data_IF_456305344156
#
_entry.id   IF_456305344156
#
_cell.length_a   1.000
_cell.length_b   1.000
_cell.length_c   1.000
_cell.angle_alpha   90.00
_cell.angle_beta   90.00
_cell.angle_gamma   90.00
#
_symmetry.space_group_name_H-M   'P 1'
#
loop_
_entity.id
_entity.type
_entity.pdbx_description
1 polymer ?
#
# COMPACT_ATOMS: atom_id res chain seq x y z
N UNK A 1 -24.45 7.11 23.69
CA UNK A 1 -24.22 8.54 23.08
C UNK A 1 -23.49 8.47 21.93
N UNK A 2 -23.91 8.44 20.94
CA UNK A 2 -23.02 8.63 19.26
C UNK A 2 -22.45 9.85 19.14
N UNK A 3 -20.90 9.62 19.60
CA UNK A 3 -20.55 10.60 18.72
C UNK A 3 -19.67 10.56 17.16
N UNK A 4 -20.48 11.60 16.60
CA UNK A 4 -19.55 11.45 15.43
C UNK A 4 -18.39 12.33 14.96
N UNK A 5 -17.74 11.20 14.50
CA UNK A 5 -16.08 11.78 14.00
C UNK A 5 -16.68 12.21 12.54
N UNK A 6 -16.45 13.54 12.89
CA UNK A 6 -16.42 14.38 11.42
C UNK A 6 -14.98 14.44 10.57
N UNK A 7 -15.09 13.96 9.32
CA UNK A 7 -14.50 14.24 9.06
C UNK A 7 -13.87 15.81 8.27
N UNK A 8 -12.76 16.33 9.37
CA UNK A 8 -12.11 17.23 8.43
C UNK A 8 -11.50 17.44 7.38
N UNK A 9 -11.80 17.91 6.29
CA UNK A 9 -11.28 18.19 4.64
C UNK A 9 -10.27 19.68 5.05
N UNK A 10 -8.97 19.53 5.10
CA UNK A 10 -8.74 20.81 4.80
C UNK A 10 -7.91 20.87 3.33
N UNK A 11 -8.47 21.87 2.89
CA UNK A 11 -8.25 22.12 1.72
C UNK A 11 -6.64 23.22 1.63
N UNK A 12 -5.59 22.93 1.09
CA UNK A 12 -4.60 24.02 0.62
C UNK A 12 -4.15 23.91 -0.24
N UNK A 13 -3.64 25.35 -0.85
CA UNK A 13 -3.52 25.55 -2.39
C UNK A 13 -2.11 25.78 -2.68
N UNK A 14 -1.99 25.44 -3.93
CA UNK A 14 -1.04 25.62 -4.95
C UNK A 14 0.33 26.77 -4.84
N UNK A 15 1.49 25.93 -4.67
CA UNK A 15 2.48 26.50 -6.04
C UNK A 15 3.47 25.73 -5.79
N UNK A 16 4.48 25.49 -6.74
CA UNK A 16 4.85 26.06 -8.24
C UNK A 16 6.52 25.60 -8.18
N UNK A 17 6.45 24.96 -9.49
CA UNK A 17 7.77 25.34 -9.89
C UNK A 17 9.67 25.05 -9.46
N UNK A 18 9.62 23.77 -9.77
CA UNK A 18 12.34 23.67 -9.80
C UNK A 18 12.54 22.73 -10.55
N UNK A 19 12.34 22.94 -11.54
CA UNK A 19 13.42 22.07 -12.21
C UNK A 19 14.46 21.49 -12.35
N UNK A 20 15.47 20.25 -12.54
CA UNK A 20 17.09 20.11 -12.44
C UNK A 20 16.76 18.90 -12.93
N UNK A 21 17.94 18.64 -14.42
CA UNK A 21 19.06 17.95 -14.98
C UNK A 21 19.72 16.94 -14.42
N UNK A 22 19.67 15.26 -14.48
CA UNK A 22 21.15 14.94 -15.34
C UNK A 22 20.76 13.62 -14.96
N UNK A 23 21.08 12.86 -15.81
CA UNK A 23 21.21 11.51 -15.93
C UNK A 23 22.41 10.53 -15.60
N UNK A 24 22.35 9.39 -15.19
CA UNK A 24 23.32 7.98 -15.41
C UNK A 24 23.09 6.94 -15.45
N UNK A 25 23.93 5.94 -16.00
CA UNK A 25 22.78 4.63 -16.65
C UNK A 25 23.29 3.80 -15.26
N UNK A 26 22.49 2.58 -15.46
CA UNK A 26 22.92 1.50 -14.34
C UNK A 26 24.16 1.28 -13.60
N UNK A 27 23.13 1.83 -12.15
CA UNK A 27 24.18 1.81 -10.91
C UNK A 27 23.31 1.04 -9.72
N UNK A 28 23.87 -0.03 -9.64
CA UNK A 28 23.44 -0.15 -8.01
C UNK A 28 23.63 0.55 -7.10
N UNK A 29 22.47 0.66 -6.62
CA UNK A 29 23.21 1.73 -5.42
C UNK A 29 23.06 0.85 -4.21
N UNK A 30 24.06 1.24 -3.03
CA UNK A 30 24.10 0.63 -1.78
C UNK A 30 22.85 0.95 -1.12
N UNK A 31 22.56 0.03 -0.11
CA UNK A 31 21.40 0.53 0.39
C UNK A 31 21.82 1.46 1.33
N UNK A 32 20.72 2.88 1.16
CA UNK A 32 21.26 4.57 1.46
C UNK A 32 20.82 4.17 3.06
N UNK A 33 21.81 4.90 3.58
CA UNK A 33 21.57 5.29 5.36
C UNK A 33 20.64 6.12 5.20
N UNK A 34 20.05 6.00 6.30
CA UNK A 34 18.83 6.85 6.94
C UNK A 34 19.46 8.35 6.92
N UNK A 35 20.67 9.10 7.24
CA UNK A 35 21.56 9.80 7.17
C UNK A 35 21.67 10.45 5.52
N UNK A 36 21.49 9.54 4.62
CA UNK A 36 21.97 10.06 3.64
C UNK A 36 20.10 10.44 2.85
N UNK A 37 19.19 10.15 3.52
CA UNK A 37 17.89 10.47 3.21
C UNK A 37 17.46 11.71 3.76
N UNK A 38 18.31 12.23 4.78
CA UNK A 38 17.93 13.60 5.61
C UNK A 38 16.96 12.93 7.14
N UNK A 39 17.06 12.15 7.37
CA UNK A 39 16.97 11.58 8.59
C UNK A 39 17.53 11.63 9.35
N UNK A 40 17.68 12.27 10.87
CA UNK A 40 18.87 12.21 11.73
C UNK A 40 19.41 10.72 12.54
N UNK A 41 20.59 10.77 13.06
CA UNK A 41 20.92 9.26 13.58
C UNK A 41 19.98 8.54 14.71
N UNK A 42 19.86 7.01 14.00
CA UNK A 42 18.77 6.17 14.76
C UNK A 42 19.54 6.81 16.61
N UNK A 43 18.32 6.41 17.34
CA UNK A 43 18.71 6.88 18.79
C UNK A 43 19.17 5.40 19.34
N UNK A 44 19.99 5.40 20.29
CA UNK A 44 20.52 4.04 21.08
C UNK A 44 19.35 3.44 21.72
N UNK A 45 19.36 2.29 21.08
CA UNK A 45 18.10 0.98 21.33
C UNK A 45 18.91 0.39 22.78
N UNK A 46 17.62 0.30 23.78
CA UNK A 46 18.32 -0.89 25.08
C UNK A 46 17.63 -2.51 24.70
N UNK A 47 18.49 -3.12 25.07
CA UNK A 47 18.21 -4.88 24.96
C UNK A 47 17.31 -5.37 26.48
N UNK A 48 16.85 -6.21 26.25
CA UNK A 48 15.74 -6.86 27.48
C UNK A 48 14.28 -6.70 27.53
N UNK A 49 13.98 -6.87 28.50
CA UNK A 49 12.60 -6.56 29.40
C UNK A 49 12.15 -4.86 29.18
N UNK A 50 11.12 -4.74 29.18
CA UNK A 50 10.62 -3.30 29.79
C UNK A 50 10.80 -3.27 31.10
N UNK A 51 11.21 -2.19 31.89
CA UNK A 51 10.65 -1.70 33.28
C UNK A 51 9.75 -1.66 33.85
N UNK A 52 9.41 -2.16 34.96
CA UNK A 52 8.13 -3.08 35.68
C UNK A 52 7.37 -1.45 35.61
N UNK A 53 7.86 -0.23 36.02
CA UNK A 53 7.37 0.88 35.84
C UNK A 53 6.57 1.56 34.73
N UNK A 54 7.25 1.26 33.39
CA UNK A 54 7.22 1.38 32.37
C UNK A 54 5.67 0.58 32.23
N UNK A 55 6.24 -1.00 32.59
CA UNK A 55 4.46 -1.69 32.21
C UNK A 55 3.23 -1.37 32.66
N UNK A 56 3.67 -1.23 34.09
CA UNK A 56 2.35 -0.31 35.17
C UNK A 56 1.72 1.02 34.21
N UNK A 57 2.56 1.42 33.87
CA UNK A 57 2.25 2.87 33.24
C UNK A 57 1.63 2.45 31.74
N UNK A 58 1.92 1.65 30.96
CA UNK A 58 1.03 1.33 29.60
C UNK A 58 -0.05 1.02 30.24
N UNK A 59 -0.30 0.08 31.09
CA UNK A 59 -1.28 -0.85 31.40
C UNK A 59 -2.56 0.67 31.93
N UNK A 60 -1.89 1.63 32.19
CA UNK A 60 -3.10 2.67 32.35
C UNK A 60 -3.18 3.71 31.15
N UNK A 61 -2.19 4.12 30.48
CA UNK A 61 -2.29 5.17 29.35
C UNK A 61 -3.35 4.70 27.74
N UNK A 62 -2.55 3.20 27.64
CA UNK A 62 -3.54 3.01 26.81
C UNK A 62 -5.04 2.47 26.30
N UNK A 63 -5.32 2.34 27.98
CA UNK A 63 -7.18 2.42 28.07
C UNK A 63 -7.14 4.10 27.74
N UNK A 64 -6.76 5.02 28.41
CA UNK A 64 -6.90 6.24 28.68
C UNK A 64 -6.92 6.87 27.65
N UNK A 65 -5.91 6.81 26.43
CA UNK A 65 -5.97 7.67 25.12
C UNK A 65 -7.26 7.42 24.69
N UNK A 66 -8.28 5.90 24.81
CA UNK A 66 -9.68 5.73 24.28
C UNK A 66 -10.63 6.33 25.11
N UNK A 67 -10.28 6.86 26.33
CA UNK A 67 -11.54 7.92 27.10
C UNK A 67 -11.38 9.29 26.76
N UNK A 68 -11.69 9.83 27.47
CA UNK A 68 -12.40 11.22 27.53
C UNK A 68 -11.04 12.11 27.74
N UNK A 69 -9.89 11.40 28.60
CA UNK A 69 -9.02 12.14 28.76
C UNK A 69 -7.34 10.95 28.80
N UNK A 70 -6.30 11.38 28.21
CA UNK A 70 -5.48 11.01 28.10
C UNK A 70 -4.11 10.64 29.49
N UNK A 71 -4.11 9.96 30.13
CA UNK A 71 -3.28 9.40 31.21
C UNK A 71 -1.78 10.24 31.12
N UNK A 72 -1.30 11.35 31.32
CA UNK A 72 -0.49 12.04 31.58
C UNK A 72 0.83 11.87 32.07
N UNK A 73 0.55 11.79 33.91
CA UNK A 73 1.29 11.00 34.40
C UNK A 73 1.92 9.89 33.97
N UNK A 74 1.25 8.51 33.44
CA UNK A 74 1.86 7.71 32.95
C UNK A 74 2.89 7.46 31.77
N UNK A 75 2.51 8.94 30.55
CA UNK A 75 2.88 8.95 29.56
C UNK A 75 4.17 10.01 29.94
N UNK A 76 4.51 10.61 31.04
CA UNK A 76 5.40 11.01 31.60
C UNK A 76 6.60 9.58 31.68
N UNK A 77 5.78 9.01 32.38
CA UNK A 77 6.85 7.35 33.01
C UNK A 77 7.23 7.16 31.82
N UNK A 78 6.34 6.82 30.55
CA UNK A 78 6.80 5.93 29.48
C UNK A 78 7.84 6.91 28.85
N UNK A 79 7.93 8.42 28.90
CA UNK A 79 8.79 9.13 27.91
C UNK A 79 10.12 9.23 28.91
N UNK A 80 10.32 9.34 30.08
CA UNK A 80 11.15 9.70 31.18
C UNK A 80 11.99 8.26 31.19
N UNK A 81 11.68 7.11 30.21
CA UNK A 81 12.53 5.95 30.75
C UNK A 81 13.60 5.65 29.93
N UNK A 82 13.93 6.61 29.14
CA UNK A 82 14.56 6.46 27.95
C UNK A 82 14.89 5.27 26.67
N UNK A 83 14.29 4.25 26.96
CA UNK A 83 13.68 3.53 25.88
C UNK A 83 12.94 3.48 24.75
N UNK A 84 14.07 4.18 23.80
CA UNK A 84 13.95 4.51 22.40
C UNK A 84 12.55 3.85 21.49
N UNK A 85 12.18 2.57 22.13
CA UNK A 85 11.70 1.32 21.10
C UNK A 85 10.22 2.08 21.35
N UNK A 86 10.39 2.06 22.57
CA UNK A 86 8.55 3.06 22.99
C UNK A 86 8.16 3.74 22.10
N UNK A 87 8.40 4.53 21.25
CA UNK A 87 8.13 5.73 20.20
C UNK A 87 7.63 4.96 18.73
N UNK A 88 7.26 3.94 19.08
CA UNK A 88 6.37 2.84 18.02
C UNK A 88 4.84 2.66 18.83
N UNK A 89 4.52 3.11 20.10
CA UNK A 89 3.63 2.95 20.75
C UNK A 89 3.58 4.57 21.11
N UNK A 90 4.31 5.55 20.57
CA UNK A 90 3.74 6.67 20.74
C UNK A 90 3.10 7.23 18.82
N UNK A 91 3.96 6.44 18.07
CA UNK A 91 3.20 6.58 16.92
C UNK A 91 1.98 6.06 16.80
N UNK A 92 1.71 5.04 17.55
CA UNK A 92 0.48 4.34 17.73
C UNK A 92 -0.71 5.07 18.22
N UNK A 93 -0.20 5.90 19.42
CA UNK A 93 -0.97 6.58 20.32
C UNK A 93 -1.40 8.42 19.15
N UNK A 94 -0.53 8.32 18.21
CA UNK A 94 -0.55 9.83 17.46
C UNK A 94 -1.45 9.12 16.46
N UNK A 95 -1.48 8.35 16.03
CA UNK A 95 -2.88 8.10 15.14
C UNK A 95 -3.82 8.12 15.59
N UNK A 96 -3.89 8.18 16.97
CA UNK A 96 -5.62 7.36 17.20
C UNK A 96 -6.01 8.71 18.00
N UNK A 97 -5.01 9.92 18.53
CA UNK A 97 -5.07 10.92 19.38
C UNK A 97 -6.20 12.09 18.87
N UNK A 98 -7.31 12.23 19.50
CA UNK A 98 -8.53 13.13 19.08
C UNK A 98 -8.21 14.25 19.22
N UNK A 99 -7.52 14.70 19.98
CA UNK A 99 -7.23 16.32 20.65
C UNK A 99 -5.48 17.31 20.45
N UNK A 100 -5.90 18.00 20.05
CA UNK A 100 -4.43 18.54 19.65
C UNK A 100 -3.22 18.66 20.95
N UNK A 101 -3.99 18.97 22.16
CA UNK A 101 -3.59 18.70 23.31
C UNK A 101 -2.53 17.28 23.23
N UNK A 102 -3.23 15.99 23.11
CA UNK A 102 -2.76 14.91 23.20
C UNK A 102 -1.76 14.80 22.17
N UNK A 103 -1.95 15.09 20.69
CA UNK A 103 -1.10 14.97 19.91
C UNK A 103 0.51 15.97 19.97
N UNK A 104 0.02 16.78 20.58
CA UNK A 104 1.43 17.60 21.46
C UNK A 104 1.87 17.00 22.37
N UNK A 105 1.57 16.31 23.70
CA UNK A 105 2.10 15.94 24.58
C UNK A 105 2.43 14.26 23.67
N UNK A 106 1.84 13.83 23.16
CA UNK A 106 2.29 12.78 22.41
C UNK A 106 3.83 12.81 21.82
N UNK A 107 4.20 14.13 21.00
CA UNK A 107 5.42 14.49 20.57
C UNK A 107 6.18 14.89 20.90
N UNK A 108 6.13 15.32 21.89
CA UNK A 108 6.77 15.56 23.50
C UNK A 108 7.54 14.46 24.05
N UNK A 109 6.45 13.20 23.55
CA UNK A 109 7.31 12.48 24.19
C UNK A 109 8.04 11.66 23.40
N UNK A 110 7.85 11.34 22.15
CA UNK A 110 8.87 10.91 21.07
C UNK A 110 10.06 11.97 21.27
N UNK A 111 10.37 12.96 21.40
CA UNK A 111 11.51 13.41 21.43
C UNK A 111 12.11 13.30 22.81
N UNK A 112 11.63 13.15 24.20
CA UNK A 112 12.47 12.48 24.70
C UNK A 112 12.76 11.05 24.89
N UNK A 113 12.13 10.27 23.83
CA UNK A 113 12.40 9.02 23.74
C UNK A 113 13.61 9.05 22.53
N UNK A 114 13.59 9.54 21.82
CA UNK A 114 14.50 10.01 20.66
C UNK A 114 15.39 10.71 20.63
N UNK A 115 15.32 12.05 21.28
CA UNK A 115 16.13 12.88 21.27
C UNK A 115 15.86 13.54 19.96
N UNK A 116 15.02 13.35 18.97
CA UNK A 116 14.23 14.28 17.56
C UNK A 116 12.83 15.22 18.10
N UNK A 117 13.00 16.10 17.36
CA UNK A 117 11.85 17.37 17.84
C UNK A 117 11.20 17.21 16.24
N UNK A 118 10.69 16.27 15.58
CA UNK A 118 9.65 16.50 14.93
C UNK A 118 8.88 17.58 14.23
N UNK A 119 8.86 18.74 15.13
CA UNK A 119 8.35 20.04 14.87
C UNK A 119 9.50 20.49 13.92
N UNK A 120 10.31 20.55 14.12
CA UNK A 120 11.35 21.53 13.69
C UNK A 120 11.81 21.35 12.00
N UNK A 121 11.37 19.87 12.05
CA UNK A 121 11.78 19.16 10.45
C UNK A 121 10.49 18.68 9.49
N UNK A 122 9.45 19.06 10.24
CA UNK A 122 8.04 18.63 9.31
C UNK A 122 7.62 19.40 8.49
N UNK A 123 7.50 19.21 7.10
CA UNK A 123 6.55 20.03 6.25
C UNK A 123 5.43 20.05 6.77
N UNK A 124 5.16 21.82 6.11
CA UNK A 124 3.43 22.54 7.00
C UNK A 124 2.68 21.37 7.03
N UNK A 125 2.48 20.27 5.98
CA UNK A 125 1.40 20.13 5.70
C UNK A 125 1.47 18.14 6.05
N UNK A 126 2.44 18.12 6.75
CA UNK A 126 2.81 16.79 7.33
C UNK A 126 2.05 16.88 8.99
N UNK A 127 0.73 15.80 8.95
CA UNK A 127 0.69 15.36 10.20
C UNK A 127 1.92 14.96 11.49
N UNK A 128 1.51 15.29 12.59
CA UNK A 128 2.77 14.56 13.41
C UNK A 128 3.09 13.09 13.60
N UNK A 129 1.78 12.59 13.65
CA UNK A 129 2.19 11.07 13.33
C UNK A 129 3.15 10.57 12.24
N UNK A 130 2.43 11.37 10.67
CA UNK A 130 3.44 11.11 9.52
C UNK A 130 4.69 11.19 10.29
N UNK A 131 5.16 12.26 10.51
CA UNK A 131 6.59 12.59 10.37
C UNK A 131 7.43 11.84 11.43
N UNK A 132 6.66 11.39 13.02
CA UNK A 132 6.96 10.54 13.95
C UNK A 132 7.17 8.75 13.14
N UNK A 133 6.34 8.53 12.02
CA UNK A 133 6.26 7.13 12.01
C UNK A 133 7.35 7.22 10.76
N UNK A 134 7.80 8.26 10.15
CA UNK A 134 8.82 8.41 8.75
C UNK A 134 9.96 8.44 9.43
N UNK A 135 9.96 8.48 10.64
CA UNK A 135 11.50 8.68 11.31
C UNK A 135 11.86 7.07 11.71
N UNK A 136 11.20 6.48 12.26
CA UNK A 136 10.62 4.95 12.73
C UNK A 136 11.44 3.68 11.82
N UNK A 137 10.26 3.98 10.99
CA UNK A 137 10.24 3.22 9.84
C UNK A 137 11.86 3.11 9.32
N UNK A 138 12.29 4.30 8.54
CA UNK A 138 13.68 4.96 8.56
C UNK A 138 14.98 4.23 9.07
N UNK A 139 14.96 4.82 10.47
CA UNK A 139 15.56 4.17 11.47
C UNK A 139 15.43 2.64 11.78
N UNK A 140 14.63 2.07 10.95
CA UNK A 140 14.61 0.64 11.46
C UNK A 140 14.31 0.15 12.73
N UNK A 141 14.04 1.26 13.71
CA UNK A 141 13.65 1.10 15.17
C UNK A 141 13.30 -0.36 15.46
N UNK A 142 13.71 -1.23 16.44
CA UNK A 142 12.88 -2.45 16.96
C UNK A 142 11.78 -1.93 18.01
N UNK A 143 11.04 -3.12 17.65
CA UNK A 143 9.56 -2.80 18.97
C UNK A 143 9.77 -2.71 20.24
N UNK A 144 9.12 -2.41 21.04
CA UNK A 144 9.45 -3.08 22.59
C UNK A 144 8.92 -4.09 22.93
N UNK A 145 9.30 -4.90 23.76
CA UNK A 145 8.44 -6.38 24.05
C UNK A 145 7.03 -6.30 24.59
N UNK A 146 6.95 -7.46 23.85
CA UNK A 146 4.65 -7.34 23.37
C UNK A 146 4.22 -6.52 22.75
N UNK A 147 4.95 -5.68 21.67
CA UNK A 147 4.59 -4.79 21.04
C UNK A 147 3.34 -5.05 20.37
N UNK A 148 3.17 -6.35 19.81
CA UNK A 148 1.62 -6.66 19.35
C UNK A 148 0.30 -6.45 20.08
N UNK A 149 0.83 -6.88 21.24
CA UNK A 149 -0.11 -7.19 21.96
C UNK A 149 -0.71 -5.33 22.72
N UNK A 150 -0.02 -4.83 23.07
CA UNK A 150 -0.01 -3.24 23.48
C UNK A 150 -0.89 -3.05 22.17
N UNK A 151 -0.04 -2.77 20.72
CA UNK A 151 -0.57 -2.25 19.32
C UNK A 151 -2.20 -2.55 19.53
N UNK A 152 -2.41 -3.99 19.50
CA UNK A 152 -3.69 -4.65 19.66
C UNK A 152 -5.07 -4.17 20.90
N UNK A 153 -4.59 -3.44 21.77
CA UNK A 153 -5.23 -2.97 22.48
C UNK A 153 -5.77 -1.36 22.19
N UNK A 154 -5.00 -0.54 21.39
CA UNK A 154 -5.64 0.30 20.26
C UNK A 154 -6.66 0.21 19.18
N UNK A 155 -6.11 -1.00 18.35
CA UNK A 155 -6.45 -1.38 17.10
C UNK A 155 -7.88 -1.93 17.29
N UNK A 156 -8.11 -2.37 18.14
CA UNK A 156 -9.22 -4.03 18.57
C UNK A 156 -10.23 -2.72 19.42
N UNK A 157 -10.48 -1.89 19.36
CA UNK A 157 -11.31 -0.66 20.48
C UNK A 157 -11.60 -0.43 18.87
N UNK A 158 -10.97 0.61 18.08
CA UNK A 158 -11.83 0.76 16.93
C UNK A 158 -11.97 -0.29 16.05
N UNK A 159 -11.41 -1.44 16.02
CA UNK A 159 -12.23 -2.11 14.97
C UNK A 159 -12.09 -4.12 15.72
N UNK A 160 -12.74 -4.17 16.62
CA UNK A 160 -12.74 -5.50 16.65
C UNK A 160 -12.28 -6.82 15.90
N UNK A 161 -13.09 -6.49 14.45
CA UNK A 161 -12.81 -7.79 13.53
C UNK A 161 -11.41 -7.63 13.07
N UNK A 162 -10.67 -6.80 13.48
CA UNK A 162 -9.26 -7.00 13.72
C UNK A 162 -8.78 -8.56 14.42
N UNK A 163 -8.96 -8.31 15.34
CA UNK A 163 -8.87 -9.71 16.25
C UNK A 163 -8.06 -10.84 15.88
N UNK A 164 -8.77 -11.84 14.44
CA UNK A 164 -7.95 -13.17 14.45
C UNK A 164 -6.24 -12.13 13.53
N UNK A 165 -6.38 -11.34 13.49
CA UNK A 165 -4.74 -10.94 12.71
C UNK A 165 -3.86 -10.51 13.71
N UNK A 166 -4.16 -9.70 14.78
CA UNK A 166 -2.77 -10.04 16.29
C UNK A 166 -2.81 -11.49 17.09
N UNK A 167 -4.34 -12.01 16.99
CA UNK A 167 -4.24 -13.42 17.81
C UNK A 167 -3.21 -13.97 17.17
N UNK A 168 -2.64 -14.17 15.72
CA UNK A 168 -1.89 -15.22 15.35
C UNK A 168 -0.19 -14.68 15.64
N UNK A 169 0.27 -15.46 16.67
CA UNK A 169 1.33 -16.03 17.15
C UNK A 169 2.31 -15.71 16.12
N UNK A 170 2.35 -16.82 15.25
CA UNK A 170 3.04 -16.90 13.97
C UNK A 170 2.90 -16.42 12.84
N UNK A 171 1.93 -15.74 13.17
CA UNK A 171 1.96 -14.39 11.68
C UNK A 171 3.63 -14.07 11.47
N UNK A 172 4.15 -13.66 10.62
CA UNK A 172 4.95 -12.94 9.21
C UNK A 172 4.72 -11.73 9.15
N UNK A 173 3.99 -11.11 10.05
CA UNK A 173 3.45 -9.46 10.01
C UNK A 173 4.16 -8.84 10.84
N UNK A 174 5.04 -7.81 9.87
CA UNK A 174 6.05 -6.93 10.51
C UNK A 174 4.59 -5.56 11.47
N UNK A 175 4.60 -5.93 12.39
CA UNK A 175 3.59 -4.72 13.03
C UNK A 175 4.29 -3.29 13.46
N UNK A 176 5.35 -3.12 12.93
CA UNK A 176 6.09 -2.15 12.90
C UNK A 176 5.24 -1.24 11.92
N UNK A 177 5.33 -1.58 10.65
CA UNK A 177 5.13 -1.21 9.45
C UNK A 177 3.50 -1.13 9.41
N UNK A 178 2.49 -1.56 10.33
CA UNK A 178 1.41 -2.00 9.66
C UNK A 178 0.43 -0.48 10.48
N UNK A 179 -0.36 0.41 9.99
CA UNK A 179 -1.03 1.36 10.31
C UNK A 179 -2.73 1.21 9.63
N UNK A 180 -3.23 2.00 10.38
CA UNK A 180 -4.90 2.08 10.12
C UNK A 180 -4.46 3.04 9.34
N UNK A 181 -5.44 2.54 8.06
CA UNK A 181 -5.28 3.33 6.64
C UNK A 181 -6.63 3.92 6.81
N UNK A 182 -7.59 4.60 8.06
CA UNK A 182 -8.51 5.38 7.96
C UNK A 182 -10.17 5.00 7.63
N UNK A 183 -10.19 3.73 7.04
CA UNK A 183 -11.00 2.72 6.70
C UNK A 183 -11.21 1.39 7.52
N UNK A 184 -12.15 1.40 8.17
CA UNK A 184 -12.58 -0.14 8.52
C UNK A 184 -12.42 -1.17 7.58
N UNK A 185 -12.21 -2.96 8.20
CA UNK A 185 -12.52 -3.90 7.75
C UNK A 185 -13.86 -4.16 6.42
N UNK A 186 -13.14 -4.68 4.90
CA UNK A 186 -14.71 -4.89 4.12
C UNK A 186 -14.74 -6.45 4.80
N UNK A 187 -15.26 -7.07 5.37
CA UNK A 187 -16.13 -8.40 5.99
C UNK A 187 -17.19 -8.90 5.39
N UNK A 188 -18.11 -7.94 4.27
CA UNK A 188 -19.08 -8.57 3.87
C UNK A 188 -19.21 -9.62 3.14
N UNK A 189 -20.28 -10.39 3.06
CA UNK A 189 -20.37 -11.85 2.13
C UNK A 189 -19.80 -11.93 0.80
N UNK A 190 -19.28 -12.90 0.21
CA UNK A 190 -19.06 -12.87 -0.99
C UNK A 190 -20.18 -12.75 -2.05
N UNK A 191 -20.05 -11.89 -2.50
CA UNK A 191 -21.15 -11.13 -3.62
C UNK A 191 -22.25 -10.62 -3.35
N UNK A 192 -21.98 -9.81 -1.82
CA UNK A 192 -22.70 -9.14 -1.20
C UNK A 192 -22.45 -7.29 -2.10
N UNK A 193 -23.59 -6.90 -2.70
CA UNK A 193 -23.92 -5.89 -3.16
C UNK A 193 -24.18 -4.19 -2.08
N UNK A 194 -24.65 -4.55 -1.40
CA UNK A 194 -24.72 -3.52 -0.29
C UNK A 194 -23.57 -2.43 0.20
N UNK A 195 -23.76 -1.17 0.36
CA UNK A 195 -22.52 -0.44 0.99
C UNK A 195 -22.65 -0.69 2.27
N UNK A 196 -20.91 -0.24 2.40
CA UNK A 196 -20.13 -1.44 3.72
C UNK A 196 -21.15 -0.30 4.78
N UNK A 197 -21.34 -1.13 5.72
CA UNK A 197 -22.06 -0.90 6.80
C UNK A 197 -21.68 0.50 7.38
N UNK A 198 -20.25 0.34 8.16
CA UNK A 198 -19.55 1.03 8.41
C UNK A 198 -17.84 1.66 7.33
N UNK A 199 -17.61 2.72 7.45
CA UNK A 199 -16.28 3.18 6.35
C UNK A 199 -16.04 2.27 6.05
N UNK A 200 -16.07 1.15 5.03
CA UNK A 200 -14.89 0.53 4.32
C UNK A 200 -15.17 0.76 3.23
N UNK A 201 -13.67 -0.12 2.57
CA UNK A 201 -13.80 -0.03 1.18
C UNK A 201 -14.21 -1.54 0.26
N UNK A 202 -15.90 -1.23 -0.15
CA UNK A 202 -16.34 -1.92 -0.46
C UNK A 202 -15.39 -2.74 -1.91
N UNK A 203 -15.01 -4.70 -1.70
CA UNK A 203 -14.39 -5.32 -2.69
C UNK A 203 -15.71 -5.13 -3.74
N UNK A 204 -15.62 -5.40 -5.34
CA UNK A 204 -16.52 -5.75 -6.48
C UNK A 204 -16.43 -7.24 -7.00
N UNK A 205 -17.39 -7.91 -6.08
CA UNK A 205 -17.19 -9.90 -7.00
C UNK A 205 -17.93 -9.70 -7.68
N UNK A 206 -17.54 -10.23 -8.92
CA UNK A 206 -18.06 -10.91 -10.52
C UNK A 206 -18.61 -9.53 -11.18
N UNK A 207 -18.17 -8.24 -10.57
CA UNK A 207 -19.01 -7.26 -11.77
C UNK A 207 -19.15 -7.33 -13.16
N UNK A 208 -20.37 -6.83 -13.55
CA UNK A 208 -21.16 -7.09 -14.86
C UNK A 208 -20.12 -6.75 -15.84
N UNK A 209 -19.65 -7.42 -17.03
CA UNK A 209 -18.82 -7.22 -18.26
C UNK A 209 -19.51 -6.96 -19.43
N UNK A 210 -19.71 -5.83 -20.16
CA UNK A 210 -19.52 -5.43 -21.42
C UNK A 210 -18.96 -5.64 -22.55
N UNK A 211 -19.28 -5.44 -24.00
CA UNK A 211 -18.44 -5.61 -24.84
C UNK A 211 -18.17 -4.06 -25.49
N UNK A 212 -16.79 -3.90 -25.70
CA UNK A 212 -15.90 -2.35 -25.80
C UNK A 212 -16.92 -1.93 -26.78
N UNK A 213 -17.95 -2.80 -27.59
CA UNK A 213 -18.64 -1.28 -28.21
C UNK A 213 -19.86 -0.68 -27.31
N UNK A 214 -20.22 -1.02 -25.70
CA UNK A 214 -21.01 -0.86 -24.86
C UNK A 214 -20.46 0.03 -24.21
N UNK A 215 -18.94 0.64 -24.06
CA UNK A 215 -18.05 0.63 -23.43
C UNK A 215 -17.88 1.95 -23.62
N UNK A 216 -18.29 2.86 -24.37
CA UNK A 216 -18.59 4.44 -24.97
C UNK A 216 -18.82 5.57 -23.30
N UNK A 217 -19.39 4.78 -22.37
CA UNK A 217 -19.29 6.06 -21.40
C UNK A 217 -17.73 6.03 -20.76
N UNK A 218 -16.76 5.42 -21.04
CA UNK A 218 -15.79 5.50 -20.32
C UNK A 218 -14.87 6.42 -21.31
N UNK A 219 -14.26 7.34 -21.27
CA UNK A 219 -13.59 8.35 -22.64
C UNK A 219 -12.04 7.15 -23.24
N UNK A 220 -11.75 7.57 -23.72
CA UNK A 220 -10.55 6.62 -24.69
C UNK A 220 -9.71 7.05 -24.34
N UNK A 221 -9.48 8.24 -23.14
CA UNK A 221 -8.07 9.21 -22.94
C UNK A 221 -8.19 8.28 -21.40
N UNK A 222 -8.59 7.95 -21.14
CA UNK A 222 -9.05 7.55 -19.68
C UNK A 222 -7.84 6.27 -19.01
N UNK A 223 -7.42 5.89 -18.27
CA UNK A 223 -6.53 4.56 -17.71
C UNK A 223 -7.73 3.50 -17.30
N UNK A 224 -6.99 2.36 -18.17
CA UNK A 224 -7.91 1.10 -17.63
C UNK A 224 -6.83 -0.01 -17.35
N UNK A 225 -6.90 -0.96 -16.34
CA UNK A 225 -6.02 -1.97 -15.99
C UNK A 225 -6.35 -2.91 -16.39
N UNK A 226 -5.67 -3.23 -17.65
CA UNK A 226 -6.06 -4.27 -18.75
C UNK A 226 -5.71 -5.42 -18.14
N UNK A 227 -6.12 -6.59 -17.93
CA UNK A 227 -5.66 -8.05 -17.76
C UNK A 227 -6.24 -9.06 -19.09
N UNK A 228 -5.28 -10.04 -19.51
CA UNK A 228 -5.84 -11.18 -20.75
C UNK A 228 -5.62 -12.47 -19.67
N UNK A 229 -6.06 -13.17 -19.85
CA UNK A 229 -6.44 -14.62 -19.51
C UNK A 229 -6.48 -15.26 -20.84
N UNK A 230 -5.62 -16.28 -21.19
CA UNK A 230 -5.63 -17.33 -22.46
C UNK A 230 -5.98 -16.25 -23.49
N UNK A 231 -7.60 -16.46 -24.27
CA UNK A 231 -7.66 -15.77 -25.07
C UNK A 231 -8.78 -14.28 -24.86
N UNK A 232 -9.17 -14.24 -23.70
CA UNK A 232 -9.74 -13.28 -22.72
C UNK A 232 -9.07 -12.25 -22.17
N UNK A 233 -9.76 -10.86 -22.56
CA UNK A 233 -9.19 -9.57 -22.61
C UNK A 233 -10.21 -8.58 -21.50
N UNK A 234 -9.79 -8.20 -20.15
CA UNK A 234 -10.98 -7.34 -19.45
C UNK A 234 -10.03 -5.91 -19.34
N UNK A 235 -10.54 -5.24 -18.93
CA UNK A 235 -10.42 -3.88 -18.73
C UNK A 235 -10.90 -3.19 -17.55
N UNK A 236 -10.53 -2.70 -16.68
CA UNK A 236 -10.91 -2.21 -15.35
C UNK A 236 -10.77 -0.77 -15.28
N UNK A 237 -11.79 0.14 -15.18
CA UNK A 237 -11.71 1.67 -15.05
C UNK A 237 -11.00 2.22 -13.85
N UNK A 238 -10.09 2.85 -14.07
CA UNK A 238 -9.27 3.43 -13.29
C UNK A 238 -10.48 4.34 -11.75
N UNK A 239 -11.28 4.57 -12.09
CA UNK A 239 -12.34 5.03 -11.14
C UNK A 239 -13.01 4.44 -10.75
N UNK A 240 -13.56 2.97 -10.74
CA UNK A 240 -14.12 1.90 -10.09
C UNK A 240 -13.13 1.21 -9.13
N UNK A 241 -12.11 1.39 -9.75
CA UNK A 241 -10.68 0.43 -9.11
C UNK A 241 -10.39 1.32 -7.81
N UNK A 242 -10.55 2.67 -8.32
CA UNK A 242 -10.24 3.68 -7.18
C UNK A 242 -11.09 3.24 -5.73
N UNK A 243 -12.53 3.30 -6.44
CA UNK A 243 -13.36 3.07 -5.34
C UNK A 243 -13.50 1.76 -4.73
N UNK A 244 -13.04 0.66 -5.24
CA UNK A 244 -13.02 -0.73 -4.81
C UNK A 244 -12.27 -1.41 -4.31
N UNK A 245 -10.88 -1.06 -4.60
CA UNK A 245 -9.30 -1.39 -4.59
C UNK A 245 -9.67 -2.87 -4.27
N UNK A 246 -10.38 -3.14 -4.73
CA UNK A 246 -10.19 -4.85 -4.74
C UNK A 246 -11.66 -5.31 -5.48
N UNK A 247 -11.22 -6.35 -7.03
CA UNK A 247 -11.92 -6.55 -7.89
C UNK A 247 -11.55 -8.44 -7.79
N UNK A 248 -12.49 -9.33 -7.14
CA UNK A 248 -12.71 -10.55 -7.24
C UNK A 248 -14.04 -11.43 -8.72
N UNK A 249 -12.84 -11.77 -9.62
CA UNK A 249 -13.70 -12.36 -11.20
C UNK A 249 -13.13 -13.49 -11.60
N UNK A 250 -14.00 -13.86 -12.28
CA UNK A 250 -13.50 -15.37 -13.78
C UNK A 250 -13.32 -14.63 -14.95
N UNK A 251 -12.10 -14.84 -15.37
CA UNK A 251 -11.63 -14.60 -16.59
C UNK A 251 -10.94 -15.90 -16.87
N UNK A 252 -11.36 -16.14 -18.53
CA UNK A 252 -10.93 -17.34 -19.27
C UNK A 252 -11.14 -18.43 -18.33
N UNK A 253 -12.01 -19.01 -17.41
CA UNK A 253 -12.16 -19.86 -16.81
C UNK A 253 -11.04 -19.79 -15.65
N UNK A 254 -10.93 -18.81 -15.33
CA UNK A 254 -9.70 -18.70 -13.98
C UNK A 254 -10.30 -17.71 -13.10
N UNK A 255 -10.17 -18.47 -11.86
CA UNK A 255 -10.60 -17.17 -10.56
C UNK A 255 -9.60 -16.13 -10.34
N UNK A 256 -9.95 -14.52 -10.09
CA UNK A 256 -8.32 -13.90 -10.33
C UNK A 256 -9.23 -12.59 -8.61
N UNK A 257 -8.04 -12.76 -8.53
CA UNK A 257 -8.48 -11.12 -7.29
C UNK A 257 -7.25 -10.48 -8.22
N UNK A 258 -8.33 -8.81 -7.92
CA UNK A 258 -7.39 -7.58 -8.65
C UNK A 258 -7.58 -6.71 -7.80
N UNK A 259 -6.19 -6.64 -6.84
CA UNK A 259 -6.22 -5.95 -6.20
C UNK A 259 -5.77 -4.55 -6.85
N UNK A 260 -6.05 -3.12 -5.92
CA UNK A 260 -5.79 -1.54 -6.76
C UNK A 260 -5.38 -1.17 -4.82
N UNK A 261 -4.18 -0.36 -4.88
CA UNK A 261 -3.70 0.19 -3.86
C UNK A 261 -3.90 1.70 -4.75
N UNK A 262 -4.60 2.87 -4.30
CA UNK A 262 -4.09 4.12 -4.89
C UNK A 262 -3.28 5.18 -4.30
N UNK A 263 -3.18 4.66 -2.99
CA UNK A 263 -1.79 5.27 -2.45
C UNK A 263 -0.81 5.35 -3.09
N UNK A 264 -0.46 3.49 -3.99
CA UNK A 264 1.10 3.15 -4.60
C UNK A 264 0.65 3.14 -5.86
N UNK A 265 -0.34 3.82 -6.48
CA UNK A 265 -0.89 3.80 -8.13
C UNK A 265 -0.35 2.30 -8.60
N UNK A 266 -0.44 1.18 -7.98
CA UNK A 266 -0.39 -0.29 -8.44
C UNK A 266 -1.79 -0.87 -8.63
N UNK A 267 -2.11 -1.75 -9.39
CA UNK A 267 -2.91 -3.00 -9.76
C UNK A 267 -1.86 -4.00 -9.80
N UNK A 268 -2.18 -5.48 -9.29
CA UNK A 268 -1.37 -6.68 -9.45
C UNK A 268 -2.91 -7.46 -9.54
N UNK A 269 -2.88 -8.54 -10.46
CA UNK A 269 -3.59 -9.56 -10.75
C UNK A 269 -2.96 -10.95 -10.38
N UNK A 270 -3.98 -11.47 -9.38
CA UNK A 270 -3.42 -13.07 -8.44
C UNK A 270 -4.51 -13.76 -9.32
N UNK A 271 -3.70 -15.19 -9.97
CA UNK A 271 -4.48 -16.33 -9.99
C UNK A 271 -4.81 -17.04 -8.35
N UNK A 272 -6.12 -16.64 -8.17
CA UNK A 272 -6.86 -17.62 -6.75
C UNK A 272 -7.07 -18.64 -6.72
N UNK A 273 -7.22 -19.53 -7.77
CA UNK A 273 -7.58 -21.18 -8.13
C UNK A 273 -5.90 -21.49 -8.41
N UNK A 274 -4.37 -21.03 -8.18
CA UNK A 274 -3.31 -21.62 -8.37
C UNK A 274 -2.72 -21.54 -6.96
N UNK A 275 -3.69 -22.37 -5.83
CA UNK A 275 -2.89 -22.56 -4.89
C UNK A 275 -2.70 -23.96 -4.44
N UNK A 276 -2.02 -24.43 -3.44
CA UNK A 276 -1.70 -25.93 -3.22
C UNK A 276 -3.25 -26.30 -2.77
N UNK A 277 -3.00 -28.19 -3.20
CA UNK A 277 -4.09 -28.93 -3.36
C UNK A 277 -4.28 -28.83 -1.71
N UNK A 278 -6.01 -28.97 -1.82
CA UNK A 278 -6.38 -28.96 -0.54
C UNK A 278 -6.99 -27.63 -0.07
N UNK A 279 -6.17 -26.99 -0.35
CA UNK A 279 -6.21 -25.13 -0.11
C UNK A 279 -7.43 -24.43 -1.06
N UNK A 280 -8.96 -24.07 -0.59
CA UNK A 280 -9.14 -23.54 -1.40
C UNK A 280 -9.42 -22.03 -1.72
N UNK A 281 -9.51 -21.74 -2.92
CA UNK A 281 -9.76 -20.66 -3.50
C UNK A 281 -9.84 -19.48 -2.58
N UNK A 282 -8.78 -18.35 -2.36
CA UNK A 282 -9.30 -17.14 -1.11
C UNK A 282 -9.93 -16.30 -2.21
N UNK A 283 -10.86 -15.54 -0.93
CA UNK A 283 -11.92 -14.51 -1.62
C UNK A 283 -11.22 -13.17 -0.81
N UNK A 284 -10.48 -12.64 -1.57
CA UNK A 284 -9.97 -11.02 -1.51
C UNK A 284 -10.82 -10.05 -0.82
N UNK A 285 -10.61 -9.60 0.16
CA UNK A 285 -11.19 -7.97 0.99
C UNK A 285 -10.27 -7.00 1.58
N UNK A 286 -10.25 -5.90 1.44
CA UNK A 286 -9.59 -5.12 2.18
C UNK A 286 -9.70 -4.96 3.48
N UNK A 287 -8.88 -4.37 4.12
CA UNK A 287 -8.10 -4.85 5.48
C UNK A 287 -8.77 -3.65 6.42
N UNK A 288 -8.58 -2.53 5.62
CA UNK A 288 -8.45 -1.52 6.03
C UNK A 288 -7.30 -0.97 6.96
N UNK A 289 -6.02 -2.45 6.71
CA UNK A 289 -4.88 -1.86 6.97
C UNK A 289 -3.79 -1.43 5.89
N UNK A 290 -2.49 -0.48 6.28
CA UNK A 290 -1.86 0.11 5.64
C UNK A 290 -0.49 -1.20 6.07
N UNK A 291 0.33 -1.14 5.05
CA UNK A 291 2.28 -1.55 5.19
C UNK A 291 2.55 -0.43 4.25
N UNK A 292 3.82 0.28 5.35
CA UNK A 292 4.23 1.51 4.43
C UNK A 292 3.63 1.87 3.40
N UNK A 293 2.11 2.76 3.51
CA UNK A 293 1.36 3.46 2.64
C UNK A 293 0.82 2.20 1.88
N UNK A 294 1.21 1.19 1.46
CA UNK A 294 0.52 -0.19 0.77
C UNK A 294 -0.56 -0.69 1.47
N UNK A 295 -2.17 -0.96 0.72
CA UNK A 295 -2.65 -1.66 1.29
C UNK A 295 -2.74 -3.27 1.70
N UNK A 296 -3.12 -3.15 2.68
CA UNK A 296 -3.27 -4.95 3.07
C UNK A 296 -4.41 -5.69 2.91
N UNK A 297 -4.21 -6.66 2.23
CA UNK A 297 -5.45 -7.27 2.00
C UNK A 297 -5.82 -8.66 2.89
N UNK A 298 -7.06 -9.25 3.02
CA UNK A 298 -7.05 -10.75 3.61
C UNK A 298 -8.61 -11.49 2.89
N UNK A 299 -8.19 -12.59 3.08
CA UNK A 299 -8.98 -13.66 2.84
C UNK A 299 -10.24 -13.66 3.77
N UNK A 300 -11.41 -13.67 3.30
CA UNK A 300 -12.58 -13.35 3.99
C UNK A 300 -12.87 -14.69 4.87
N UNK A 301 -12.45 -15.92 4.09
CA UNK A 301 -12.90 -17.26 4.53
C UNK A 301 -11.93 -17.64 5.74
N UNK A 302 -10.78 -17.31 5.92
CA UNK A 302 -9.58 -17.75 6.54
C UNK A 302 -9.28 -17.11 7.60
N UNK A 303 -9.94 -15.55 7.29
CA UNK A 303 -9.12 -14.32 7.94
C UNK A 303 -7.25 -14.94 8.18
N UNK A 304 -7.00 -14.86 6.75
CA UNK A 304 -5.41 -15.15 6.72
C UNK A 304 -5.37 -13.75 6.28
N UNK A 305 -4.11 -12.98 6.65
CA UNK A 305 -3.43 -11.80 5.72
C UNK A 305 -2.72 -12.20 5.24
N UNK A 306 -2.67 -11.20 3.95
CA UNK A 306 -1.98 -11.40 2.68
C UNK A 306 -1.06 -9.65 1.85
N UNK A 307 0.15 -9.98 2.29
CA UNK A 307 0.93 -8.83 1.79
C UNK A 307 0.63 -8.66 -0.03
N UNK A 308 -0.33 -7.50 -0.20
CA UNK A 308 -1.31 -6.99 -1.31
C UNK A 308 0.03 -7.00 -2.63
N UNK A 309 1.43 -6.77 -1.98
CA UNK A 309 2.19 -6.24 -3.24
C UNK A 309 3.14 -7.71 -3.97
N UNK A 310 3.30 -8.34 -3.06
CA UNK A 310 3.40 -9.95 -3.32
C UNK A 310 2.93 -10.88 -3.65
N UNK A 311 1.24 -10.80 -2.88
CA UNK A 311 0.55 -11.84 -2.90
C UNK A 311 1.26 -13.35 -2.06
N UNK A 312 1.71 -12.75 -0.99
CA UNK A 312 2.28 -14.15 -0.07
C UNK A 312 1.36 -13.74 1.00
N UNK A 313 0.98 -15.15 1.72
CA UNK A 313 0.29 -15.21 3.09
C UNK A 313 1.16 -15.04 4.00
N UNK A 314 1.06 -13.74 4.96
CA UNK A 314 1.56 -13.29 6.11
C UNK A 314 1.14 -14.07 7.51
N UNK A 315 -0.63 -14.33 7.42
CA UNK A 315 -0.97 -15.44 8.95
C UNK A 315 -1.85 -16.17 8.53
N UNK A 316 -2.11 -17.05 9.54
CA UNK A 316 -3.29 -18.18 9.61
C UNK A 316 -3.25 -19.19 8.10
N UNK A 317 -4.16 -19.77 8.09
CA UNK A 317 -4.02 -21.21 7.35
C UNK A 317 -3.37 -21.45 6.24
N UNK A 318 -3.61 -20.02 5.41
CA UNK A 318 -2.82 -19.75 4.02
C UNK A 318 -1.46 -19.29 4.38
N UNK A 319 -1.02 -18.95 5.60
CA UNK A 319 0.24 -18.54 6.04
C UNK A 319 0.91 -20.34 6.23
N UNK A 320 0.20 -20.98 6.98
CA UNK A 320 0.78 -22.88 7.38
C UNK A 320 0.45 -23.40 5.78
N UNK A 321 -0.28 -23.00 4.69
CA UNK A 321 -0.05 -23.66 3.67
C UNK A 321 0.91 -22.96 2.77
N UNK A 322 1.86 -21.92 3.26
CA UNK A 322 2.79 -21.27 2.08
C UNK A 322 2.32 -20.93 1.07
N UNK A 323 1.09 -20.62 0.92
CA UNK A 323 0.48 -19.75 0.23
C UNK A 323 1.62 -18.35 -0.52
N UNK A 324 1.82 -18.34 -2.30
CA UNK A 324 1.75 -17.35 -2.30
C UNK A 324 1.73 -17.51 -3.89
N UNK A 325 0.47 -16.63 -4.12
CA UNK A 325 -0.34 -15.92 -5.07
C UNK A 325 0.41 -15.84 -6.34
N UNK A 326 -0.41 -16.57 -7.10
CA UNK A 326 0.56 -16.16 -9.00
C UNK A 326 0.00 -15.48 -9.27
N UNK A 327 0.90 -14.43 -9.77
CA UNK A 327 0.48 -13.28 -10.44
C UNK A 327 1.19 -13.39 -11.83
N UNK A 328 -0.37 -12.58 -12.19
CA UNK A 328 -0.39 -11.89 -14.11
C UNK A 328 0.06 -10.65 -13.84
N UNK A 329 0.16 -10.72 -15.17
CA UNK A 329 0.51 -8.91 -15.97
C UNK A 329 -0.91 -7.93 -15.71
N UNK A 330 -0.67 -6.66 -14.99
CA UNK A 330 -1.87 -6.07 -15.66
C UNK A 330 -1.12 -4.45 -16.46
N UNK A 331 -1.81 -4.73 -17.08
CA UNK A 331 -1.47 -3.39 -18.30
C UNK A 331 -2.00 -2.03 -17.57
N UNK A 332 -1.52 -0.62 -17.58
CA UNK A 332 -1.72 0.30 -17.44
C UNK A 332 -1.68 1.19 -18.88
N UNK A 333 -2.80 1.31 -19.34
CA UNK A 333 -2.99 1.65 -20.42
C UNK A 333 -4.19 2.89 -20.68
N UNK A 334 -4.27 3.53 -21.84
CA UNK A 334 -5.32 4.07 -22.59
C UNK A 334 -6.77 3.32 -22.53
N UNK A 335 -8.43 3.09 -22.52
CA UNK A 335 -8.73 2.90 -22.95
C UNK A 335 -9.26 2.53 -24.25
N UNK A 336 -9.20 3.41 -24.87
CA UNK A 336 -9.03 3.31 -26.29
C UNK A 336 -7.97 2.66 -27.22
N UNK A 337 -6.25 2.44 -26.46
CA UNK A 337 -5.57 1.98 -26.98
C UNK A 337 -5.60 -0.01 -27.00
N UNK A 338 -6.22 0.17 -25.68
CA UNK A 338 -6.63 -0.81 -25.29
C UNK A 338 -7.89 -1.40 -25.93
N UNK A 339 -8.36 -1.18 -26.33
CA UNK A 339 -9.64 -1.12 -27.22
C UNK A 339 -9.33 -1.71 -28.52
N UNK A 340 -8.50 -0.85 -29.31
CA UNK A 340 -8.04 -0.90 -30.08
C UNK A 340 -7.19 -2.31 -30.57
N UNK A 341 -6.28 -2.38 -29.24
CA UNK A 341 -5.29 -3.66 -29.50
C UNK A 341 -6.23 -5.15 -29.17
N UNK A 342 -7.00 -5.32 -28.12
CA UNK A 342 -7.87 -6.17 -28.23
C UNK A 342 -9.13 -6.11 -28.53
N UNK A 343 -9.98 -5.85 -29.80
CA UNK A 343 -11.21 -5.97 -30.25
C UNK A 343 -12.26 -6.37 -29.42
N UNK A 344 -12.11 -7.62 -29.20
CA UNK A 344 -13.07 -8.64 -28.48
C UNK A 344 -13.11 -8.21 -26.98
N UNK A 345 -12.08 -7.18 -26.58
CA UNK A 345 -12.62 -7.04 -25.03
C UNK A 345 -13.74 -6.89 -23.98
N UNK A 346 -13.71 -6.99 -23.06
CA UNK A 346 -14.94 -6.27 -22.55
C UNK A 346 -14.23 -5.19 -21.03
N UNK A 347 -15.63 -4.37 -21.10
CA UNK A 347 -15.01 -3.14 -19.92
C UNK A 347 -16.06 -3.54 -19.15
N UNK A 348 -15.58 -3.23 -17.24
CA UNK A 348 -16.74 -3.29 -16.53
C UNK A 348 -17.56 -2.29 -16.58
N UNK A 349 -19.07 -2.94 -16.75
CA UNK A 349 -20.48 -1.74 -16.94
C UNK A 349 -20.19 -0.60 -15.76
N UNK A 350 -20.45 0.73 -16.33
CA UNK A 350 -20.67 1.79 -15.87
C UNK A 350 -20.94 1.77 -14.67
N UNK A 351 -21.94 1.06 -13.82
CA UNK A 351 -22.70 0.92 -12.42
C UNK A 351 -21.76 -0.22 -12.18
N UNK A 352 -20.82 -0.59 -12.47
CA UNK A 352 -19.91 -2.28 -11.81
C UNK A 352 -21.23 -3.36 -12.18
N UNK A 353 -22.50 -3.48 -12.61
CA UNK A 353 -23.51 -4.11 -12.58
C UNK A 353 -24.26 -4.08 -10.89
N UNK A 354 -24.04 -3.41 -10.35
CA UNK A 354 -23.97 -3.18 -8.90
C UNK A 354 -25.49 -2.01 -8.86
N UNK A 355 -25.68 -0.82 -9.32
CA UNK A 355 -25.99 -0.03 -9.79
C UNK A 355 -25.72 1.06 -8.82
N UNK A 356 -24.50 1.39 -8.94
CA UNK A 356 -23.73 2.40 -8.25
C UNK A 356 -23.54 3.22 -9.78
N UNK A 357 -23.46 4.85 -8.56
CA UNK A 357 -22.72 5.97 -9.93
C UNK A 357 -21.37 5.86 -9.36
N UNK A 358 -20.32 6.51 -10.21
CA UNK A 358 -19.09 6.29 -9.87
C UNK A 358 -19.11 7.94 -10.50
N UNK A 359 -17.98 8.82 -9.77
CA UNK A 359 -17.56 10.11 -9.91
C UNK A 359 -15.88 10.21 -10.87
N UNK A 360 -16.16 10.57 -11.63
CA UNK A 360 -14.83 10.54 -12.54
C UNK A 360 -13.42 10.73 -12.13
N UNK A 361 -13.13 11.12 -10.79
CA UNK A 361 -12.48 11.57 -10.26
C UNK A 361 -12.58 11.26 -8.61
N UNK A 362 -13.06 9.56 -7.95
CA UNK A 362 -13.07 9.84 -6.76
C UNK A 362 -12.39 10.17 -5.51
N UNK A 363 -10.99 10.09 -5.87
CA UNK A 363 -9.81 10.35 -5.41
C UNK A 363 -9.79 12.02 -5.10
N UNK A 364 -10.34 12.98 -6.19
CA UNK A 364 -9.82 14.28 -6.29
C UNK A 364 -8.63 14.77 -5.90
N UNK A 365 -7.90 14.36 -6.45
CA UNK A 365 -6.31 14.65 -6.29
C UNK A 365 -5.98 14.31 -5.10
N UNK A 366 -6.46 13.39 -3.96
CA UNK A 366 -5.67 13.49 -2.68
C UNK A 366 -4.57 13.06 -2.64
N UNK A 367 -4.16 12.37 -3.57
CA UNK A 367 -2.33 11.63 -3.12
C UNK A 367 -2.17 12.12 -4.66
N UNK A 368 -2.03 13.16 -5.30
CA UNK A 368 -1.12 13.87 -6.34
C UNK A 368 0.26 14.52 -6.03
N UNK A 369 0.15 14.96 -4.73
CA UNK A 369 1.73 15.49 -4.32
C UNK A 369 2.30 15.15 -3.24
N UNK A 370 1.97 13.74 -3.37
CA UNK A 370 3.00 12.42 -2.55
C UNK A 370 2.28 11.85 -1.79
N UNK A 371 2.80 11.02 -0.97
CA UNK A 371 2.46 9.61 -0.11
C UNK A 371 1.39 10.45 1.51
N UNK A 372 0.34 10.47 1.14
CA UNK A 372 -0.12 11.34 2.38
C UNK A 372 -0.11 10.44 4.01
N UNK A 373 0.59 8.66 3.78
CA UNK A 373 0.62 7.83 4.76
C UNK A 373 2.51 7.57 5.08
N UNK A 374 2.83 6.93 6.33
CA UNK A 374 3.94 7.31 6.49
C UNK A 374 4.76 6.01 5.63
N UNK A 375 5.90 6.49 4.86
CA UNK A 375 6.57 5.21 4.04
C UNK A 375 7.88 5.14 4.33
N UNK A 376 8.57 6.12 4.88
CA UNK A 376 9.80 6.24 5.90
C UNK A 376 10.55 6.44 4.51
N UNK A 377 11.79 6.23 4.84
CA UNK A 377 13.22 6.15 3.55
C UNK A 377 12.46 5.69 2.17
N UNK A 378 12.76 7.07 1.57
CA UNK A 378 12.32 6.64 0.09
C UNK A 378 13.58 6.35 -1.13
N UNK A 379 13.95 5.39 -1.88
CA UNK A 379 15.39 5.67 -2.57
C UNK A 379 15.27 6.73 -3.33
N UNK A 380 16.12 7.82 -3.52
CA UNK A 380 16.27 8.77 -3.68
C UNK A 380 16.07 8.28 -5.20
N UNK A 381 16.92 7.61 -5.96
CA UNK A 381 16.85 7.20 -7.70
C UNK A 381 15.83 8.10 -8.47
N UNK A 382 14.63 7.89 -8.22
CA UNK A 382 13.57 8.77 -8.93
C UNK A 382 12.60 9.90 -7.74
N UNK A 383 11.65 10.76 -8.16
CA UNK A 383 11.07 10.83 -7.54
C UNK A 383 9.95 9.83 -6.91
N UNK A 384 9.77 10.56 -5.35
CA UNK A 384 8.61 9.21 -4.97
C UNK A 384 7.50 8.84 -5.41
N UNK A 385 6.97 9.39 -6.19
CA UNK A 385 5.67 9.06 -7.00
C UNK A 385 5.76 8.74 -8.70
N UNK A 386 7.44 8.98 -8.72
CA UNK A 386 7.55 8.72 -10.61
C UNK A 386 7.01 7.10 -10.66
N UNK A 387 6.25 6.74 -11.79
CA UNK A 387 5.91 5.44 -12.22
C UNK A 387 6.69 4.61 -13.15
N UNK A 388 6.87 3.57 -12.14
CA UNK A 388 7.58 2.19 -12.75
C UNK A 388 6.81 0.87 -12.75
N UNK A 389 7.52 0.21 -13.74
CA UNK A 389 6.95 -0.95 -13.91
C UNK A 389 8.16 -1.94 -13.68
N UNK A 390 7.64 -2.70 -12.82
CA UNK A 390 8.17 -3.62 -12.05
C UNK A 390 8.26 -5.19 -12.06
N UNK A 391 9.23 -5.92 -12.07
CA UNK A 391 8.96 -7.57 -12.83
C UNK A 391 10.27 -8.02 -11.65
N UNK A 392 9.94 -9.28 -10.72
CA UNK A 392 11.02 -9.83 -10.49
C UNK A 392 11.25 -11.31 -11.20
N UNK A 393 12.32 -11.75 -11.92
CA UNK A 393 12.32 -12.37 -12.80
C UNK A 393 12.58 -13.98 -11.81
N UNK A 394 11.76 -14.94 -12.79
CA UNK A 394 12.57 -16.25 -12.04
C UNK A 394 14.24 -15.97 -11.55
N UNK A 395 14.03 -16.76 -10.50
CA UNK A 395 15.83 -16.52 -10.00
C UNK A 395 16.36 -15.21 -9.93
N UNK A 396 15.85 -14.63 -10.52
CA UNK A 396 16.81 -13.12 -10.76
C UNK A 396 16.67 -11.85 -9.41
N UNK A 397 17.19 -10.85 -9.88
CA UNK A 397 17.13 -10.17 -9.05
C UNK A 397 15.94 -9.04 -9.06
N UNK A 398 14.89 -8.05 -8.42
CA UNK A 398 13.91 -7.09 -8.80
C UNK A 398 14.28 -6.16 -9.90
N UNK A 399 13.72 -6.08 -11.07
CA UNK A 399 14.14 -4.60 -12.05
C UNK A 399 12.69 -3.86 -12.06
N UNK A 400 13.22 -2.31 -12.49
CA UNK A 400 12.36 -1.51 -12.24
C UNK A 400 12.28 -0.58 -13.26
N UNK A 401 11.70 -0.09 -14.68
CA UNK A 401 11.92 0.62 -15.62
C UNK A 401 11.31 1.93 -15.26
N UNK A 402 11.77 2.85 -15.06
CA UNK A 402 10.44 4.18 -15.43
C UNK A 402 10.29 4.39 -16.41
N UNK A 403 8.53 4.40 -16.19
CA UNK A 403 7.53 4.37 -16.83
C UNK A 403 7.69 5.04 -18.59
N UNK A 404 7.93 6.43 -17.97
CA UNK A 404 7.99 7.99 -19.40
C UNK A 404 9.27 7.40 -19.92
N UNK A 405 10.07 7.36 -19.16
CA UNK A 405 11.57 7.08 -20.21
C UNK A 405 11.70 5.98 -21.01
N UNK A 406 11.03 4.61 -20.99
CA UNK A 406 10.88 3.83 -21.01
C UNK A 406 9.56 3.61 -22.21
N UNK A 407 8.50 4.52 -22.37
CA UNK A 407 7.77 4.95 -23.33
C UNK A 407 8.75 6.23 -24.12
N UNK A 408 9.28 7.12 -23.79
CA UNK A 408 9.90 7.38 -24.86
C UNK A 408 10.62 6.89 -25.57
N UNK A 409 11.52 6.00 -25.09
CA UNK A 409 12.26 5.24 -25.45
C UNK A 409 12.09 4.23 -26.15
N UNK A 410 11.32 3.65 -26.50
CA UNK A 410 10.36 2.35 -27.30
C UNK A 410 9.72 3.37 -28.45
N UNK A 411 9.67 4.73 -28.28
CA UNK A 411 8.27 5.83 -29.03
C UNK A 411 9.66 6.01 -30.03
N UNK A 412 11.18 6.31 -29.57
CA UNK A 412 12.43 6.12 -30.96
C UNK A 412 13.14 5.13 -31.22
N UNK A 413 12.09 3.93 -31.23
CA UNK A 413 12.36 2.42 -31.54
C UNK A 413 13.82 1.97 -31.12
N UNK A 414 13.95 2.81 -30.07
CA UNK A 414 15.23 2.09 -29.19
C UNK A 414 14.57 0.76 -27.97
N UNK A 415 15.86 -0.08 -28.18
CA UNK A 415 15.16 -0.96 -26.83
C UNK A 415 15.42 -1.24 -25.54
N UNK A 416 14.58 -1.29 -24.43
CA UNK A 416 14.87 -0.79 -23.32
C UNK A 416 14.71 -2.14 -22.64
N UNK A 417 15.64 -2.56 -22.44
CA UNK A 417 16.23 -3.61 -21.36
C UNK A 417 17.50 -3.70 -20.27
N UNK A 418 16.72 -4.43 -19.26
CA UNK A 418 17.95 -4.46 -17.85
C UNK A 418 17.53 -5.43 -16.90
N UNK A 419 18.53 -6.15 -16.57
CA UNK A 419 18.13 -7.44 -15.82
C UNK A 419 18.23 -8.87 -16.47
N UNK A 420 18.32 -8.94 -17.77
CA UNK A 420 18.14 -10.06 -18.98
C UNK A 420 16.68 -10.31 -19.21
N UNK A 421 15.71 -9.11 -19.01
CA UNK A 421 14.27 -8.97 -19.50
C UNK A 421 14.58 -7.50 -20.43
N UNK A 422 13.42 -7.45 -21.00
CA UNK A 422 12.88 -6.25 -22.41
C UNK A 422 11.61 -5.91 -21.67
N UNK A 423 11.48 -4.59 -21.89
CA UNK A 423 10.15 -4.01 -21.75
C UNK A 423 9.38 -3.43 -23.58
N UNK A 424 8.11 -3.92 -23.63
CA UNK A 424 7.71 -3.53 -24.83
C UNK A 424 6.48 -2.99 -24.64
N UNK A 425 6.03 -1.94 -25.63
CA UNK A 425 4.73 -1.27 -25.97
C UNK A 425 3.32 -2.36 -25.60
N UNK A 426 2.51 -2.56 -25.05
CA UNK A 426 1.47 -2.85 -25.40
C UNK A 426 0.21 -2.26 -24.93
N UNK A 427 -1.04 -2.26 -25.92
CA UNK A 427 -2.21 -1.38 -26.21
C UNK A 427 -2.10 -0.51 -24.86
N UNK A 428 -1.83 0.42 -25.14
CA UNK A 428 -1.38 1.75 -24.48
C UNK A 428 -0.82 1.90 -22.85
N UNK A 429 -0.32 0.91 -22.50
CA UNK A 429 1.33 0.72 -21.66
C UNK A 429 1.92 0.23 -21.94
N UNK A 430 2.81 -0.84 -20.86
CA UNK A 430 3.95 -1.73 -20.85
C UNK A 430 4.14 -2.99 -20.46
N UNK A 431 4.51 -4.01 -21.49
CA UNK A 431 4.36 -4.98 -20.54
C UNK A 431 6.32 -5.81 -20.97
N UNK A 432 6.38 -6.37 -19.64
CA UNK A 432 7.23 -7.34 -19.51
C UNK A 432 7.71 -8.54 -20.05
N UNK A 433 9.01 -8.75 -20.30
CA UNK A 433 9.31 -10.10 -21.76
C UNK A 433 10.52 -10.38 -21.13
N UNK A 434 10.75 -11.91 -21.17
CA UNK A 434 12.24 -12.72 -21.26
C UNK A 434 12.95 -12.14 -22.83
N UNK A 435 13.79 -11.77 -22.99
CA UNK A 435 14.49 -11.97 -24.14
C UNK A 435 14.16 -12.99 -24.96
N UNK A 436 13.49 -14.08 -24.78
CA UNK A 436 13.11 -15.04 -25.50
C UNK A 436 11.81 -14.78 -25.98
N UNK A 437 10.65 -13.76 -25.37
CA UNK A 437 10.03 -13.48 -25.52
C UNK A 437 8.35 -13.71 -24.97
N UNK A 438 9.11 -14.49 -23.75
CA UNK A 438 7.71 -15.31 -22.82
C UNK A 438 7.60 -13.66 -21.62
N UNK A 439 6.44 -13.62 -21.55
CA UNK A 439 5.98 -12.30 -21.02
C UNK A 439 5.75 -12.87 -19.55
N UNK A 440 6.46 -12.30 -18.52
CA UNK A 440 6.26 -12.45 -17.50
C UNK A 440 5.69 -11.40 -16.31
N UNK A 441 5.23 -11.82 -15.30
CA UNK A 441 4.22 -11.28 -14.15
C UNK A 441 4.86 -9.81 -14.28
N UNK A 442 4.18 -8.51 -14.42
CA UNK A 442 4.08 -6.93 -14.13
C UNK A 442 3.28 -6.95 -14.03
N UNK A 443 3.57 -5.58 -13.05
CA UNK A 443 2.79 -4.27 -12.94
C UNK A 443 3.25 -2.76 -12.65
N UNK A 444 2.39 -2.07 -13.21
CA UNK A 444 2.85 -0.34 -13.10
C UNK A 444 2.92 -0.37 -11.44
N UNK A 445 3.77 0.48 -10.57
CA UNK A 445 3.50 1.21 -9.08
C UNK A 445 3.99 2.58 -9.50
N UNK A 446 3.82 3.13 -7.97
CA UNK A 446 4.98 4.11 -7.76
C UNK A 446 6.29 3.81 -7.47
N UNK A 447 7.41 4.79 -7.70
CA UNK A 447 8.65 4.40 -7.20
C UNK A 447 9.35 3.94 -5.73
N UNK A 448 8.32 4.35 -4.81
CA UNK A 448 8.84 4.26 -2.90
C UNK A 448 7.80 3.21 -2.54
N UNK A 449 6.89 2.19 -3.67
CA UNK A 449 6.12 1.68 -3.38
C UNK A 449 6.74 0.20 -3.68
N UNK A 450 7.21 0.29 -4.79
CA UNK A 450 8.17 -0.51 -6.01
C UNK A 450 9.85 -0.95 -5.26
N UNK A 451 10.38 0.23 -4.29
CA UNK A 451 11.43 -0.06 -4.10
C UNK A 451 11.85 -0.32 -2.73
N UNK A 452 10.35 -0.18 -1.74
CA UNK A 452 10.38 -0.71 -0.33
C UNK A 452 10.36 -2.19 -0.65
N UNK A 453 9.14 -2.61 -1.34
CA UNK A 453 9.19 -4.09 -1.39
C UNK A 453 10.09 -5.07 -2.09
N UNK A 454 10.84 -4.14 -3.12
CA UNK A 454 11.95 -4.86 -3.51
C UNK A 454 13.20 -4.27 -3.14
N UNK A 455 13.62 -3.87 -1.87
CA UNK A 455 14.85 -3.53 -2.30
C UNK A 455 15.84 -4.32 -2.99
N UNK A 456 16.93 -2.92 -3.36
CA UNK A 456 18.01 -3.07 -4.52
C UNK A 456 17.86 -3.62 -5.33
N UNK A 457 15.76 -3.16 -5.89
CA UNK A 457 15.67 -3.61 -7.41
C UNK A 457 16.55 -2.46 -8.25
N UNK A 458 16.84 -3.50 -9.62
CA UNK A 458 17.52 -2.87 -10.75
C UNK A 458 16.75 -1.59 -11.27
N UNK A 459 17.41 -0.56 -11.20
CA UNK A 459 16.37 0.49 -11.88
C UNK A 459 17.34 1.01 -13.60
N UNK A 460 16.22 0.93 -14.83
CA UNK A 460 16.26 1.34 -15.95
C UNK A 460 16.04 2.60 -16.16
N UNK A 461 16.70 3.40 -16.26
CA UNK A 461 16.20 5.09 -16.91
C UNK A 461 16.78 5.33 -18.21
N UNK A 462 16.25 6.26 -19.28
CA UNK A 462 17.06 6.62 -19.96
C UNK A 462 18.71 6.73 -20.06
N UNK A 463 19.17 5.87 -20.71
CA UNK A 463 20.69 6.47 -20.85
C UNK A 463 20.79 7.72 -21.90
N UNK A 464 21.17 8.33 -21.37
CA UNK A 464 21.89 9.72 -22.62
C UNK A 464 22.17 9.61 -23.54
#
# INVERSE_FOLDING_TARGET
>A
MWLAVGAVVAALVLVGCGGGQGGRGDTRSPASTPAALGFPVAPAVRDGPLDPRVKDALATLLPSLLGDTMDREALAVVADSGDARLAWLVSDMLRFAASRQDETALVLAFARLTGVDVRDDAPSDASAWRSVTDHLIAWDLPAPPDYREHKSELFLVLEPRWGPFFADAGSDIDWRLVSWGGVLIDDRAAGDRDPCPRSCIPALDDPVLIAAAAGDWYPDERTVFGVVVGDKAVAFPQNIMEVHEMVNITIGGRRLGIPYCTLCGSAQAYFLDAVPEGVAPPVLRTSGLLSRSNKVMYDLRTRSVLDTFTGRALSGRLLDARVTLKQTTVVAGSWGEWKQAHPDTKIVAEDGGIGRDYDDDPLGGRDDDGPIFPVGDVDPRLPVQAAVVGVVPPGGEPVAFAVDAARAALADGRDVTAGGVEVVADAGGLRVRTRAGKDLPAHQAFWFAWSQFNPGTRLWTRPD
#
